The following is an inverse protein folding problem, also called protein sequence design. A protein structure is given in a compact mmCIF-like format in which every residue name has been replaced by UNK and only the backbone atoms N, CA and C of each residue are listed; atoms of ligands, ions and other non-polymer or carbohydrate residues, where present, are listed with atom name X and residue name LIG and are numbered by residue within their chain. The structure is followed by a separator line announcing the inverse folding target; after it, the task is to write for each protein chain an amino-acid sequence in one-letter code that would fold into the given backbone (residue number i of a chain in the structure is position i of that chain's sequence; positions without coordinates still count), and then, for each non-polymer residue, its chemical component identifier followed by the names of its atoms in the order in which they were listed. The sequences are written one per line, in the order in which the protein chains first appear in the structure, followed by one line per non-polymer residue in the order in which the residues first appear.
data_IF_383123902918
#
_entry.id   IF_383123902918
#
_cell.length_a   1.000
_cell.length_b   1.000
_cell.length_c   1.000
_cell.angle_alpha   90.00
_cell.angle_beta   90.00
_cell.angle_gamma   90.00
#
_symmetry.space_group_name_H-M   'P 1'
#
loop_
_entity.id
_entity.type
_entity.pdbx_description
1 polymer ?
#
# COMPACT_ATOMS: atom_id res chain seq x y z
N UNK A 1 7.50 9.13 22.06
CA UNK A 1 8.07 9.82 21.15
C UNK A 1 8.39 8.22 19.55
N UNK A 2 9.72 7.51 20.32
CA UNK A 2 9.86 6.69 19.24
C UNK A 2 8.42 5.86 18.10
N UNK A 3 7.90 5.58 19.14
CA UNK A 3 6.19 5.13 18.49
C UNK A 3 5.40 6.04 17.30
N UNK A 4 6.00 7.39 17.52
CA UNK A 4 5.16 8.03 16.69
C UNK A 4 5.73 7.96 15.28
N UNK A 5 6.87 7.44 15.50
CA UNK A 5 7.84 7.25 14.12
C UNK A 5 7.72 5.57 13.38
N UNK A 6 7.17 4.89 14.40
CA UNK A 6 7.51 4.10 14.20
C UNK A 6 5.91 3.19 13.38
N UNK A 7 4.99 3.68 14.32
CA UNK A 7 3.46 4.12 13.66
C UNK A 7 3.19 4.51 12.31
N UNK A 8 3.60 5.78 12.34
CA UNK A 8 3.76 6.29 10.76
C UNK A 8 4.51 5.07 9.42
N UNK A 9 5.56 4.45 9.87
CA UNK A 9 6.07 3.65 8.70
C UNK A 9 4.80 1.78 8.70
N UNK A 10 4.31 2.05 9.92
CA UNK A 10 3.45 0.61 9.77
C UNK A 10 2.68 0.91 8.99
N UNK A 11 2.21 2.46 9.09
CA UNK A 11 0.45 3.02 8.33
C UNK A 11 1.39 2.75 6.68
N UNK A 12 2.42 3.16 6.55
CA UNK A 12 2.51 3.61 5.04
C UNK A 12 2.81 1.82 4.40
N UNK A 13 3.20 0.76 5.55
CA UNK A 13 3.25 -0.28 4.82
C UNK A 13 1.59 -1.22 5.03
N UNK A 14 1.08 -0.42 5.46
CA UNK A 14 -0.33 -1.31 5.58
C UNK A 14 -1.07 -0.37 4.67
N UNK A 15 -0.58 0.55 3.95
CA UNK A 15 -1.05 1.27 2.52
C UNK A 15 -0.47 0.76 1.47
N UNK A 16 0.60 0.15 1.57
CA UNK A 16 1.33 -0.22 0.29
C UNK A 16 0.50 -1.96 -0.26
N UNK A 17 -0.03 -2.31 1.24
CA UNK A 17 -0.13 -3.93 1.31
C UNK A 17 -1.65 -3.75 0.87
N UNK A 18 -2.33 -2.28 1.42
CA UNK A 18 -3.75 -2.47 0.60
C UNK A 18 -3.69 -2.40 -1.01
N UNK A 19 -2.87 -1.70 -1.53
CA UNK A 19 -2.60 -1.18 -3.17
C UNK A 19 -2.34 -2.23 -3.69
N UNK A 20 -1.92 -3.32 -3.20
CA UNK A 20 -1.61 -4.52 -3.93
C UNK A 20 -2.49 -5.23 -4.07
N UNK A 21 -3.92 -4.97 -2.88
CA UNK A 21 -4.52 -5.48 -2.77
C UNK A 21 -5.78 -5.33 -3.56
N UNK A 22 -6.02 -4.12 -4.21
CA UNK A 22 -6.67 -2.91 -4.89
C UNK A 22 -6.28 -3.82 -6.22
N UNK A 23 -5.17 -3.72 -6.47
CA UNK A 23 -4.60 -4.13 -7.64
C UNK A 23 -4.79 -5.57 -8.28
N UNK A 24 -4.70 -6.58 -7.33
CA UNK A 24 -5.05 -7.76 -7.17
C UNK A 24 -6.21 -7.82 -8.05
N UNK A 25 -7.25 -7.16 -7.23
CA UNK A 25 -8.93 -7.08 -7.22
C UNK A 25 -9.04 -6.79 -9.26
N UNK A 26 -8.89 -5.57 -8.86
CA UNK A 26 -9.00 -5.27 -10.40
C UNK A 26 -8.67 -5.97 -11.45
N UNK A 27 -7.26 -6.62 -11.31
CA UNK A 27 -6.82 -7.42 -12.58
C UNK A 27 -8.26 -8.36 -12.63
N UNK A 28 -8.57 -9.00 -11.85
CA UNK A 28 -9.16 -10.30 -11.53
C UNK A 28 -10.65 -9.65 -12.01
N UNK A 29 -10.93 -8.32 -11.93
CA UNK A 29 -12.24 -7.99 -12.33
C UNK A 29 -11.75 -7.90 -13.76
N UNK A 30 -10.83 -7.33 -14.28
CA UNK A 30 -10.24 -7.23 -15.46
C UNK A 30 -10.69 -8.45 -16.41
N UNK A 31 -10.17 -9.34 -16.27
CA UNK A 31 -9.97 -11.04 -16.74
C UNK A 31 -11.48 -11.44 -16.60
N UNK A 32 -12.56 -11.29 -15.35
CA UNK A 32 -13.90 -11.30 -15.52
C UNK A 32 -14.48 -10.74 -16.32
N UNK A 33 -14.58 -9.32 -16.47
CA UNK A 33 -14.92 -8.92 -18.04
C UNK A 33 -14.77 -9.31 -19.29
N UNK A 34 -13.49 -9.73 -19.54
CA UNK A 34 -12.75 -10.24 -20.84
C UNK A 34 -13.25 -11.82 -21.17
N UNK A 35 -13.44 -12.51 -20.15
CA UNK A 35 -14.03 -14.10 -20.43
C UNK A 35 -15.39 -14.11 -20.90
N UNK A 36 -16.06 -13.11 -21.16
CA UNK A 36 -17.60 -13.22 -21.98
C UNK A 36 -17.33 -14.42 -23.11
N UNK A 37 -17.73 -15.55 -22.55
CA UNK A 37 -17.65 -16.62 -23.75
C UNK A 37 -19.46 -16.31 -24.69
N UNK A 38 -19.50 -16.20 -25.74
CA UNK A 38 -20.56 -16.41 -26.76
C UNK A 38 -20.76 -17.46 -27.70
N UNK A 39 -21.52 -18.12 -27.20
CA UNK A 39 -21.89 -19.71 -28.38
C UNK A 39 -23.13 -19.72 -28.97
N UNK A 40 -23.20 -20.13 -30.02
CA UNK A 40 -24.21 -20.44 -30.37
C UNK A 40 -24.57 -21.62 -30.68
N UNK A 41 -25.87 -22.42 -29.93
CA UNK A 41 -26.38 -23.80 -29.68
C UNK A 41 -27.75 -23.80 -31.08
N UNK A 42 -27.19 -24.41 -31.40
CA UNK A 42 -28.85 -25.21 -32.28
C UNK A 42 -30.31 -25.38 -31.95
N UNK A 43 -31.19 -25.19 -31.69
CA UNK A 43 -32.37 -25.07 -31.00
C UNK A 43 -33.01 -26.62 -30.99
N UNK A 44 -32.24 -28.01 -31.70
CA UNK A 44 -32.74 -28.79 -32.43
C UNK A 44 -32.55 -28.92 -33.93
N UNK A 45 -33.41 -30.39 -34.24
CA UNK A 45 -33.21 -30.18 -36.03
C UNK A 45 -35.19 -31.22 -36.03
N UNK A 46 -35.96 -30.77 -37.16
CA UNK A 46 -36.61 -31.51 -37.76
C UNK A 46 -36.26 -32.23 -38.88
N UNK A 47 -36.02 -33.25 -38.48
CA UNK A 47 -35.96 -34.55 -39.75
C UNK A 47 -34.58 -33.74 -39.86
N UNK A 48 -33.81 -33.41 -41.13
CA UNK A 48 -32.37 -33.17 -41.64
C UNK A 48 -32.52 -31.33 -41.53
N UNK A 49 -33.34 -30.49 -41.01
CA UNK A 49 -33.07 -29.20 -40.56
C UNK A 49 -33.28 -28.76 -39.79
N UNK A 50 -31.97 -27.65 -39.51
CA UNK A 50 -31.79 -27.09 -37.89
C UNK A 50 -32.95 -26.11 -37.61
N UNK A 51 -33.52 -26.25 -36.77
CA UNK A 51 -34.83 -25.63 -35.87
C UNK A 51 -34.19 -24.01 -35.66
N UNK A 52 -33.07 -23.46 -36.12
CA UNK A 52 -32.81 -22.07 -36.14
C UNK A 52 -31.29 -22.39 -34.62
N UNK A 53 -30.36 -21.04 -34.60
CA UNK A 53 -29.78 -21.37 -33.46
C UNK A 53 -29.99 -20.30 -32.46
N UNK A 54 -29.58 -20.65 -31.25
CA UNK A 54 -30.03 -19.44 -29.78
C UNK A 54 -28.33 -19.15 -29.73
N UNK A 55 -27.90 -17.68 -29.59
CA UNK A 55 -26.98 -17.25 -28.91
C UNK A 55 -27.18 -17.62 -26.97
N UNK A 56 -25.71 -18.38 -26.63
CA UNK A 56 -25.71 -18.22 -25.24
C UNK A 56 -24.55 -17.34 -24.91
N UNK A 57 -24.87 -16.43 -23.69
CA UNK A 57 -23.27 -15.99 -23.50
C UNK A 57 -23.23 -16.06 -21.86
N UNK A 58 -22.18 -16.77 -21.49
CA UNK A 58 -21.65 -16.92 -19.96
C UNK A 58 -20.82 -15.71 -19.71
N UNK A 59 -21.59 -14.99 -18.73
CA UNK A 59 -20.44 -14.29 -17.72
C UNK A 59 -20.72 -14.55 -16.36
N UNK A 60 -19.59 -14.41 -15.94
CA UNK A 60 -19.41 -14.84 -14.23
C UNK A 60 -19.86 -13.57 -13.19
N UNK A 61 -21.71 -13.38 -13.09
CA UNK A 61 -21.77 -11.49 -12.48
C UNK A 61 -21.70 -11.85 -11.15
N UNK A 62 -22.13 -13.05 -10.82
CA UNK A 62 -21.61 -13.21 -9.18
C UNK A 62 -20.68 -12.66 -8.62
N UNK A 63 -19.40 -13.72 -9.65
CA UNK A 63 -17.83 -13.52 -8.90
C UNK A 63 -17.56 -12.09 -9.34
N UNK A 64 -18.29 -11.42 -10.59
CA UNK A 64 -18.22 -10.00 -10.21
C UNK A 64 -18.40 -9.22 -9.63
N UNK A 65 -19.47 -9.01 -9.11
CA UNK A 65 -20.18 -8.15 -8.45
C UNK A 65 -19.36 -8.37 -6.83
N UNK A 66 -19.02 -9.53 -6.73
CA UNK A 66 -18.27 -9.50 -5.25
C UNK A 66 -16.96 -8.91 -5.60
N UNK A 67 -16.22 -9.23 -6.52
CA UNK A 67 -15.15 -8.79 -6.49
C UNK A 67 -14.83 -7.20 -6.64
N UNK A 68 -16.65 -6.93 -7.60
CA UNK A 68 -16.52 -5.04 -7.37
C UNK A 68 -17.03 -4.17 -5.87
N UNK A 69 -17.84 -5.33 -5.11
CA UNK A 69 -17.90 -4.71 -4.03
C UNK A 69 -16.85 -4.62 -2.87
N UNK A 70 -15.84 -5.53 -2.97
CA UNK A 70 -14.32 -6.14 -2.22
C UNK A 70 -13.59 -4.51 -2.96
N UNK A 71 -13.50 -4.00 -4.41
CA UNK A 71 -12.95 -3.46 -5.12
C UNK A 71 -13.66 -2.05 -4.33
N UNK A 72 -14.73 -1.70 -3.90
CA UNK A 72 -14.82 -0.60 -3.55
C UNK A 72 -14.60 -0.61 -1.67
N UNK A 73 -14.83 -1.52 -1.12
CA UNK A 73 -14.67 -1.50 -0.01
C UNK A 73 -13.13 -1.40 0.63
N UNK A 74 -12.28 -1.57 -0.52
CA UNK A 74 -11.02 -1.23 -0.27
C UNK A 74 -10.41 -0.26 -0.78
N UNK A 75 -10.87 0.50 -1.65
CA UNK A 75 -11.15 1.86 -2.02
C UNK A 75 -11.36 3.08 -1.07
N UNK A 76 -12.34 2.39 -0.40
CA UNK A 76 -13.01 3.63 0.47
C UNK A 76 -11.67 3.66 1.63
N UNK A 77 -11.27 1.84 2.26
CA UNK A 77 -10.74 2.16 3.23
C UNK A 77 -9.22 2.79 3.06
N UNK A 78 -8.89 2.52 1.68
CA UNK A 78 -7.31 3.33 0.73
C UNK A 78 -7.39 4.84 1.42
N UNK A 79 -8.95 5.20 1.32
CA UNK A 79 -9.05 6.90 1.90
C UNK A 79 -9.09 7.36 2.70
N UNK A 80 -9.45 6.30 3.87
CA UNK A 80 -8.90 6.69 4.90
C UNK A 80 -7.69 6.67 5.45
N UNK A 81 -6.73 5.81 5.14
CA UNK A 81 -5.64 5.49 5.00
C UNK A 81 -4.29 6.77 4.82
N UNK A 82 -5.16 7.31 3.57
CA UNK A 82 -4.57 8.60 2.94
C UNK A 82 -4.64 9.62 4.12
N UNK A 83 -6.06 9.94 4.86
CA UNK A 83 -6.33 11.05 5.53
C UNK A 83 -5.61 10.76 7.00
N UNK A 84 -4.93 9.76 7.19
CA UNK A 84 -4.48 9.14 8.28
C UNK A 84 -3.25 9.34 8.17
N UNK A 85 -2.30 9.01 7.37
CA UNK A 85 -0.89 9.31 6.72
C UNK A 85 -0.77 10.52 6.74
N UNK A 86 -1.56 11.32 5.99
CA UNK A 86 -1.63 12.74 6.36
C UNK A 86 -1.72 13.42 7.85
N UNK A 87 -2.42 13.15 8.72
CA UNK A 87 -2.26 13.71 10.08
C UNK A 87 -0.80 13.14 10.75
N UNK A 88 -0.60 11.73 10.36
CA UNK A 88 0.53 11.01 11.11
C UNK A 88 1.81 11.79 10.45
N UNK A 89 2.05 12.03 9.37
CA UNK A 89 2.86 12.80 8.77
C UNK A 89 3.24 14.05 8.98
N UNK A 90 2.01 15.04 9.56
CA UNK A 90 2.53 16.58 10.34
C UNK A 90 2.92 16.12 11.93
N UNK A 91 2.30 14.95 12.85
CA UNK A 91 2.81 14.90 13.69
C UNK A 91 4.30 14.33 13.83
N UNK A 92 4.78 13.41 13.04
CA UNK A 92 6.04 13.14 12.41
C UNK A 92 7.08 14.26 12.27
N UNK A 93 6.94 15.23 11.52
CA UNK A 93 7.31 16.49 10.82
C UNK A 93 7.67 17.39 12.02
N UNK A 94 6.29 17.52 13.10
CA UNK A 94 6.66 18.83 14.23
C UNK A 94 7.09 17.69 15.32
N UNK A 95 8.08 16.24 14.98
CA UNK A 95 8.46 15.46 16.11
C UNK A 95 9.95 15.87 15.50
N UNK A 96 10.37 15.46 14.80
CA UNK A 96 11.46 15.95 13.99
C UNK A 96 12.03 17.48 14.04
N UNK A 97 11.07 18.03 13.74
CA UNK A 97 11.47 19.72 13.98
C UNK A 97 11.72 20.33 15.02
N UNK A 98 11.10 19.79 16.45
CA UNK A 98 11.83 20.00 17.86
C UNK A 98 12.84 19.07 17.80
N UNK A 99 13.33 18.45 17.06
CA UNK A 99 14.86 17.74 17.57
C UNK A 99 15.94 19.36 17.48
N UNK A 100 16.49 19.32 18.71
CA UNK A 100 17.55 20.05 18.81
C UNK A 100 18.85 20.16 17.48
N UNK A 101 19.49 18.49 18.12
CA UNK A 101 20.55 18.28 17.00
C UNK A 101 20.32 17.95 15.41
N UNK A 102 20.59 18.90 14.74
CA UNK A 102 20.64 18.89 13.10
C UNK A 102 21.10 17.72 12.73
N UNK A 103 22.01 17.20 13.56
CA UNK A 103 22.30 15.80 12.64
C UNK A 103 21.92 14.67 13.11
N UNK A 104 20.99 15.02 14.04
CA UNK A 104 19.96 13.58 14.40
C UNK A 104 18.72 14.00 14.13
N UNK A 105 18.15 15.15 13.50
CA UNK A 105 17.25 15.60 13.07
C UNK A 105 17.30 14.91 11.40
N UNK A 106 18.41 15.05 10.67
CA UNK A 106 18.63 14.67 9.31
C UNK A 106 18.73 13.55 9.30
N UNK A 107 19.28 12.52 10.01
CA UNK A 107 19.18 11.30 10.16
C UNK A 107 17.49 10.68 10.54
N UNK A 108 16.97 10.92 11.25
CA UNK A 108 15.38 10.27 11.16
C UNK A 108 14.84 10.89 10.25
N UNK A 109 14.83 12.07 10.01
CA UNK A 109 13.99 12.66 8.35
C UNK A 109 14.61 11.35 7.40
N UNK A 110 15.63 11.05 7.27
CA UNK A 110 16.10 10.36 5.86
C UNK A 110 15.86 8.76 6.41
N UNK A 111 15.60 8.53 7.18
CA UNK A 111 15.20 7.29 8.01
C UNK A 111 13.98 7.07 7.69
N UNK A 112 12.73 7.76 8.01
CA UNK A 112 11.42 7.58 8.32
C UNK A 112 10.41 7.88 7.79
N UNK A 113 11.20 9.03 7.15
CA UNK A 113 10.55 10.59 5.72
C UNK A 113 10.69 9.27 4.73
N UNK A 114 11.86 10.03 4.33
CA UNK A 114 12.40 9.20 2.61
C UNK A 114 12.01 7.70 3.11
N UNK A 115 12.09 6.61 3.89
CA UNK A 115 12.62 5.47 4.04
C UNK A 115 13.81 4.81 3.86
N UNK A 116 14.95 5.93 3.55
CA UNK A 116 16.37 5.17 3.25
C UNK A 116 16.53 3.92 4.59
N UNK A 117 17.75 3.64 3.86
CA UNK A 117 18.34 1.90 5.37
C UNK A 117 19.46 2.84 5.83
N UNK A 118 19.56 2.44 6.48
CA UNK A 118 20.87 2.74 7.24
C UNK A 118 22.24 3.00 6.58
N UNK A 119 22.44 2.06 5.99
CA UNK A 119 23.41 2.43 4.99
C UNK A 119 23.29 3.72 4.29
N UNK A 120 22.47 3.73 3.16
CA UNK A 120 22.56 5.07 2.70
C UNK A 120 21.84 6.16 3.17
N UNK A 121 21.58 6.26 4.54
CA UNK A 121 21.69 7.43 5.55
C UNK A 121 23.16 7.68 5.71
N UNK A 122 23.90 6.48 6.52
CA UNK A 122 25.61 6.86 6.28
C UNK A 122 26.29 7.17 5.32
N UNK A 123 25.64 7.01 3.68
CA UNK A 123 26.14 7.71 2.88
C UNK A 123 25.97 8.91 2.35
N UNK A 124 24.73 9.25 2.49
CA UNK A 124 24.05 10.37 2.37
C UNK A 124 24.64 11.31 3.20
N UNK A 125 25.02 11.42 4.76
CA UNK A 125 25.44 12.32 5.67
C UNK A 125 27.00 12.34 5.29
N UNK A 126 28.11 11.10 4.57
CA UNK A 126 29.01 11.15 4.33
C UNK A 126 30.36 11.08 5.07
N UNK A 127 31.66 11.27 4.96
CA UNK A 127 32.62 11.07 5.83
C UNK A 127 32.70 9.44 6.58
N UNK A 128 33.73 9.33 7.56
CA UNK A 128 33.80 8.26 7.86
C UNK A 128 32.59 7.44 8.38
N UNK A 129 31.22 8.04 8.60
CA UNK A 129 30.34 7.50 9.26
C UNK A 129 29.78 6.04 8.70
N UNK A 130 29.41 4.87 9.50
CA UNK A 130 29.44 3.54 9.40
C UNK A 130 27.92 3.57 9.29
N UNK A 131 26.72 2.44 8.67
CA UNK A 131 25.36 2.35 9.11
C UNK A 131 25.22 2.23 10.71
N UNK A 132 26.42 1.54 11.34
CA UNK A 132 25.80 1.63 12.65
C UNK A 132 26.56 2.40 13.73
N UNK A 133 27.41 3.73 13.29
CA UNK A 133 27.69 4.78 14.30
C UNK A 133 26.42 5.51 13.75
N UNK A 134 25.77 5.52 12.28
CA UNK A 134 24.37 6.47 12.14
C UNK A 134 23.31 5.82 13.24
N UNK A 135 23.13 4.38 13.05
CA UNK A 135 21.87 3.89 13.92
C UNK A 135 21.88 3.88 15.42
N UNK A 136 23.25 3.94 16.01
CA UNK A 136 23.42 4.45 17.57
C UNK A 136 23.34 5.60 17.45
N UNK A 137 23.35 6.71 17.09
CA UNK A 137 23.06 7.93 17.25
C UNK A 137 21.93 8.15 17.40
N UNK A 138 21.28 8.26 16.56
CA UNK A 138 19.69 7.68 16.40
C UNK A 138 19.17 6.88 17.94
N UNK A 139 19.46 6.23 18.05
CA UNK A 139 19.40 5.23 18.96
C UNK A 139 19.53 6.02 20.64
N UNK A 140 20.82 6.18 20.34
CA UNK A 140 20.77 7.05 22.03
C UNK A 140 20.04 8.64 22.37
N UNK A 141 19.39 9.17 21.20
CA UNK A 141 18.59 9.89 21.07
C UNK A 141 17.18 9.42 21.37
N UNK A 142 16.93 8.28 21.04
CA UNK A 142 15.48 8.29 21.40
C UNK A 142 15.56 7.59 23.11
N UNK A 143 16.60 6.98 23.44
CA UNK A 143 16.94 6.92 24.99
C UNK A 143 16.56 7.91 25.57
N UNK A 144 17.79 9.07 25.88
CA UNK A 144 17.76 10.67 26.42
C UNK A 144 16.49 11.11 26.27
N UNK A 145 15.61 10.93 25.85
CA UNK A 145 14.21 11.51 25.09
C UNK A 145 13.40 10.57 26.03
N UNK A 146 13.60 9.59 26.00
CA UNK A 146 12.90 8.62 27.32
C UNK A 146 12.72 8.57 28.77
N UNK A 147 14.42 9.01 29.17
CA UNK A 147 14.93 9.61 30.64
C UNK A 147 14.50 11.03 30.79
N UNK A 148 13.89 11.76 30.21
CA UNK A 148 13.35 13.59 30.33
C UNK A 148 11.89 13.25 30.71
N UNK A 149 11.02 12.31 30.91
CA UNK A 149 10.00 12.18 31.08
C UNK A 149 9.79 11.72 32.51
#
# INVERSE_FOLDING_TARGET
MKHILEQYVDLQTEIKYLADKIDRVERRLYDLSHDMVSDSVTKGKKGKKPLGTVKISGFPEEEYSRNRNKLLLYRMKMDLFRDELTRKLLEVEEYIESIEDSRVRTIIRLRYIEGMTWQQVADYIGGEHTEDSVRKAAGRFFEKKQEKI
#
